data_IF_812677515379
#
_entry.id   IF_812677515379
#
_cell.length_a   1.000
_cell.length_b   1.000
_cell.length_c   1.000
_cell.angle_alpha   90.00
_cell.angle_beta   90.00
_cell.angle_gamma   90.00
#
_symmetry.space_group_name_H-M   'P 1'
#
loop_
_entity.id
_entity.type
_entity.pdbx_description
1 polymer ?
#
# COMPACT_ATOMS: atom_id res chain seq x y z
N UNK A 1 -16.23 -17.45 -18.40
CA UNK A 1 -16.54 -16.71 -17.32
C UNK A 1 -16.56 -15.34 -18.91
N UNK A 2 -17.32 -14.63 -19.00
CA UNK A 2 -17.96 -13.68 -19.78
C UNK A 2 -16.90 -12.38 -19.42
N UNK A 3 -16.02 -12.76 -20.21
CA UNK A 3 -14.77 -11.62 -19.84
C UNK A 3 -14.60 -9.85 -20.32
N UNK A 4 -15.99 -9.80 -21.90
CA UNK A 4 -16.81 -8.59 -21.46
C UNK A 4 -17.30 -7.87 -20.92
N UNK A 5 -18.01 -8.69 -19.54
CA UNK A 5 -19.21 -8.23 -18.35
C UNK A 5 -18.10 -7.41 -17.61
N UNK A 6 -16.97 -8.41 -17.31
CA UNK A 6 -15.33 -8.11 -15.99
C UNK A 6 -15.02 -6.80 -17.18
N UNK A 7 -14.67 -6.71 -17.87
CA UNK A 7 -13.87 -5.44 -18.27
C UNK A 7 -14.87 -4.04 -18.34
N UNK A 8 -16.56 -4.08 -18.56
CA UNK A 8 -17.20 -3.75 -18.67
C UNK A 8 -17.25 -2.65 -17.12
N UNK A 9 -17.36 -3.99 -16.19
CA UNK A 9 -17.76 -3.86 -14.68
C UNK A 9 -16.24 -2.49 -14.26
N UNK A 10 -15.25 -3.18 -14.44
CA UNK A 10 -13.52 -2.53 -14.40
C UNK A 10 -13.34 -0.80 -14.84
N UNK A 11 -14.17 -1.02 -16.52
CA UNK A 11 -14.34 0.35 -16.87
C UNK A 11 -14.90 1.42 -16.51
N UNK A 12 -16.08 0.81 -15.65
CA UNK A 12 -16.91 1.71 -15.09
C UNK A 12 -16.50 2.19 -13.59
N UNK A 13 -16.01 1.54 -12.71
CA UNK A 13 -15.71 1.65 -11.30
C UNK A 13 -14.45 2.76 -11.72
N UNK A 14 -13.56 2.39 -12.97
CA UNK A 14 -12.41 3.29 -13.07
C UNK A 14 -12.61 4.33 -13.53
N UNK A 15 -14.04 4.75 -13.98
CA UNK A 15 -14.41 6.08 -14.30
C UNK A 15 -15.09 7.05 -13.13
N UNK A 16 -15.63 6.39 -12.72
CA UNK A 16 -16.21 6.63 -11.20
C UNK A 16 -15.40 7.30 -9.99
N UNK A 17 -13.57 6.69 -10.09
CA UNK A 17 -12.77 7.04 -9.76
C UNK A 17 -12.30 8.44 -10.05
N UNK A 18 -12.20 8.27 -11.67
CA UNK A 18 -11.77 9.88 -12.13
C UNK A 18 -12.50 11.12 -12.13
N UNK A 19 -13.79 10.71 -11.69
CA UNK A 19 -15.00 11.68 -11.47
C UNK A 19 -14.72 11.86 -10.31
N UNK A 20 -14.58 11.79 -9.89
CA UNK A 20 -15.02 11.97 -7.93
C UNK A 20 -13.54 12.51 -6.97
N UNK A 21 -13.63 13.93 -7.50
CA UNK A 21 -12.45 14.85 -6.80
C UNK A 21 -11.76 14.28 -6.03
N UNK A 22 -12.65 14.41 -4.78
CA UNK A 22 -12.30 13.83 -3.06
C UNK A 22 -10.79 12.05 -3.70
N UNK A 23 -11.29 11.08 -4.16
CA UNK A 23 -11.18 10.27 -4.40
C UNK A 23 -9.47 10.25 -5.50
N UNK A 24 -9.77 11.03 -6.24
CA UNK A 24 -8.54 11.47 -7.30
C UNK A 24 -7.69 12.38 -5.97
N UNK A 25 -7.48 13.23 -5.53
CA UNK A 25 -6.95 13.90 -4.56
C UNK A 25 -6.32 12.97 -3.80
N UNK A 26 -7.05 11.72 -3.09
CA UNK A 26 -5.85 10.99 -2.62
C UNK A 26 -5.09 10.04 -3.48
N UNK A 27 -5.85 9.60 -4.15
CA UNK A 27 -5.07 8.86 -5.47
C UNK A 27 -3.40 9.37 -5.47
N UNK A 28 -3.25 10.85 -5.56
CA UNK A 28 -2.38 11.67 -6.24
C UNK A 28 -1.73 12.28 -4.73
N UNK A 29 -2.26 12.32 -3.73
CA UNK A 29 -1.26 13.37 -2.96
C UNK A 29 -1.00 12.08 -1.71
N UNK A 30 -1.26 10.73 -1.34
CA UNK A 30 -0.65 10.26 -0.95
C UNK A 30 0.67 9.55 -1.28
N UNK A 31 0.39 8.62 -3.00
CA UNK A 31 1.57 8.54 -3.69
C UNK A 31 2.89 9.90 -3.45
N UNK A 32 2.13 10.92 -4.13
CA UNK A 32 3.36 12.06 -3.92
C UNK A 32 3.90 12.38 -2.54
N UNK A 33 3.65 12.15 -1.75
CA UNK A 33 3.68 12.40 -0.12
C UNK A 33 4.94 11.20 -0.13
N UNK A 34 4.65 9.86 -0.14
CA UNK A 34 5.53 9.22 0.54
C UNK A 34 6.64 9.09 -0.85
N UNK A 35 6.43 9.27 -2.07
CA UNK A 35 7.17 8.74 -3.23
C UNK A 35 8.26 10.00 -3.32
N UNK A 36 7.87 11.31 -3.44
CA UNK A 36 8.49 11.98 -3.81
C UNK A 36 8.79 13.10 -2.56
N UNK A 37 7.75 13.86 -2.14
CA UNK A 37 8.10 14.78 -0.74
C UNK A 37 8.59 13.82 0.39
N UNK A 38 8.71 12.37 0.99
CA UNK A 38 9.82 12.26 1.83
C UNK A 38 11.19 12.01 1.30
N UNK A 39 11.07 11.26 0.51
CA UNK A 39 12.25 10.96 -0.28
C UNK A 39 12.92 11.94 -1.02
N UNK A 40 12.49 13.09 -1.64
CA UNK A 40 13.06 14.72 -1.58
C UNK A 40 13.45 15.31 -0.15
N UNK A 41 12.53 15.12 0.66
CA UNK A 41 13.26 15.94 1.63
C UNK A 41 14.68 15.29 2.56
N UNK A 42 14.26 14.06 2.55
CA UNK A 42 15.62 13.33 3.27
C UNK A 42 16.63 13.43 1.98
N UNK A 43 16.67 13.42 1.29
CA UNK A 43 18.06 13.40 0.46
C UNK A 43 18.53 14.57 0.04
N UNK A 44 17.29 15.81 0.12
CA UNK A 44 17.79 16.84 -0.03
C UNK A 44 18.21 18.01 1.28
N UNK A 45 17.90 17.41 2.28
CA UNK A 45 18.43 17.47 3.47
C UNK A 45 19.89 17.39 4.06
N UNK A 46 20.28 15.77 3.48
CA UNK A 46 21.48 15.39 3.42
C UNK A 46 22.41 15.94 2.54
N UNK A 47 22.19 16.14 1.14
CA UNK A 47 23.09 17.31 0.31
C UNK A 47 23.09 18.78 1.10
N UNK A 48 22.43 19.25 1.61
CA UNK A 48 22.31 20.78 1.66
C UNK A 48 22.31 21.40 3.34
N UNK A 49 21.98 19.94 4.14
CA UNK A 49 22.41 20.36 5.06
C UNK A 49 22.95 19.59 6.22
N UNK A 50 24.04 20.28 7.01
CA UNK A 50 24.90 19.08 7.95
C UNK A 50 24.18 18.12 8.79
N UNK A 51 23.65 17.23 8.66
CA UNK A 51 22.60 16.09 9.24
C UNK A 51 23.04 16.17 11.17
N UNK A 52 24.19 15.75 10.51
CA UNK A 52 24.89 15.04 11.90
C UNK A 52 24.62 16.46 13.02
N UNK A 53 25.02 17.27 12.83
CA UNK A 53 25.37 18.99 13.33
C UNK A 53 24.00 19.16 13.83
N UNK A 54 22.85 18.64 13.55
CA UNK A 54 21.40 19.41 13.45
C UNK A 54 20.61 18.02 14.62
N UNK A 55 20.82 16.88 14.37
CA UNK A 55 20.05 15.60 14.74
C UNK A 55 20.92 15.11 16.47
N UNK A 56 22.05 15.32 16.32
CA UNK A 56 23.18 15.01 17.49
C UNK A 56 23.27 13.32 18.15
N UNK A 57 23.04 12.92 19.16
CA UNK A 57 23.51 11.97 19.44
C UNK A 57 22.28 10.50 19.64
N UNK A 58 21.22 11.33 19.20
CA UNK A 58 20.08 9.80 19.26
C UNK A 58 20.07 9.35 17.30
N UNK A 59 20.52 10.19 16.77
CA UNK A 59 21.29 9.58 15.58
C UNK A 59 22.07 8.53 15.14
N UNK A 60 23.51 9.07 16.00
CA UNK A 60 24.51 8.19 15.91
C UNK A 60 24.10 6.58 16.68
N UNK A 61 23.03 6.70 17.45
CA UNK A 61 22.86 5.42 18.28
C UNK A 61 21.77 4.71 17.02
N UNK A 62 20.92 5.33 16.47
CA UNK A 62 20.17 4.46 15.63
C UNK A 62 21.27 3.63 14.36
N UNK A 63 21.65 4.42 14.03
CA UNK A 63 22.61 4.42 12.96
C UNK A 63 23.74 3.15 13.29
N UNK A 64 24.70 3.11 14.67
CA UNK A 64 25.06 2.36 15.52
C UNK A 64 24.53 0.45 15.80
N UNK A 65 23.38 1.16 15.73
CA UNK A 65 22.55 -0.19 15.86
C UNK A 65 22.21 -0.96 14.42
N UNK A 66 21.54 0.33 13.52
CA UNK A 66 21.66 -0.37 12.45
C UNK A 66 22.91 -0.99 11.68
N UNK A 67 24.21 -0.13 11.55
CA UNK A 67 25.24 -1.21 11.18
C UNK A 67 25.45 -2.48 11.63
N UNK A 68 24.90 -2.41 12.77
CA UNK A 68 25.01 -3.63 14.12
C UNK A 68 24.70 -5.15 13.02
N UNK A 69 23.38 -4.45 12.80
CA UNK A 69 22.81 -5.39 11.88
C UNK A 69 23.25 -5.86 10.26
N UNK A 70 23.54 -5.18 9.65
CA UNK A 70 23.69 -5.13 8.02
C UNK A 70 25.06 -5.53 7.63
N UNK A 71 25.54 -5.68 8.33
CA UNK A 71 26.92 -6.90 8.40
C UNK A 71 28.24 -5.96 7.62
N UNK A 72 27.83 -4.46 8.10
CA UNK A 72 29.22 -3.54 8.01
C UNK A 72 29.68 -3.65 6.58
N UNK A 73 28.96 -3.25 5.90
CA UNK A 73 29.47 -2.88 4.24
C UNK A 73 28.41 -1.55 3.99
N UNK A 74 28.79 -0.35 4.76
CA UNK A 74 28.40 0.88 4.66
C UNK A 74 29.52 1.81 4.04
N UNK A 75 29.68 2.78 3.81
CA UNK A 75 30.23 4.26 2.95
C UNK A 75 31.00 4.65 4.09
N UNK A 76 31.93 5.14 3.66
CA UNK A 76 33.16 5.61 4.77
C UNK A 76 32.29 7.25 5.52
N UNK A 77 31.91 7.87 4.68
CA UNK A 77 30.65 8.74 4.89
C UNK A 77 29.74 8.27 5.86
N UNK A 78 29.29 8.72 6.91
CA UNK A 78 28.21 8.73 8.22
C UNK A 78 26.67 9.40 7.64
N UNK A 79 27.11 10.24 6.66
CA UNK A 79 25.95 10.62 6.06
C UNK A 79 25.44 10.00 4.74
N UNK A 80 26.37 9.30 3.99
CA UNK A 80 25.86 8.48 3.16
C UNK A 80 25.31 7.00 3.45
N UNK A 81 26.10 6.51 4.82
CA UNK A 81 25.48 5.41 5.34
C UNK A 81 23.76 5.52 6.30
N UNK A 82 23.73 6.71 6.61
CA UNK A 82 22.06 7.63 7.19
C UNK A 82 21.34 7.03 5.84
N UNK A 83 21.45 7.78 4.97
CA UNK A 83 21.15 8.04 3.29
C UNK A 83 20.45 6.74 3.05
N UNK A 84 21.46 5.93 3.29
CA UNK A 84 21.30 4.49 2.65
C UNK A 84 20.41 3.19 3.34
N UNK A 85 21.21 3.62 4.69
CA UNK A 85 19.96 2.85 5.18
C UNK A 85 18.12 3.51 5.36
N UNK A 86 18.19 4.64 5.63
CA UNK A 86 16.76 4.55 5.15
C UNK A 86 16.07 5.08 3.75
N UNK A 87 16.94 5.08 3.39
CA UNK A 87 16.65 4.38 1.42
C UNK A 87 16.06 3.00 1.39
N UNK A 88 16.66 1.77 1.89
CA UNK A 88 16.75 1.12 1.81
C UNK A 88 16.20 0.05 2.85
N UNK A 89 15.53 0.26 4.29
CA UNK A 89 15.07 -0.46 5.10
C UNK A 89 13.76 0.73 5.47
N UNK A 90 14.04 1.96 5.70
CA UNK A 90 12.60 2.47 6.65
C UNK A 90 11.62 3.05 5.98
N UNK A 91 11.94 3.89 4.58
CA UNK A 91 11.62 4.58 3.29
C UNK A 91 10.59 3.15 2.77
N UNK A 92 11.15 2.02 2.26
CA UNK A 92 9.99 0.61 1.92
C UNK A 92 8.35 0.54 2.89
N UNK A 93 9.27 0.56 4.41
CA UNK A 93 8.14 0.58 5.45
C UNK A 93 7.19 1.40 5.07
N UNK A 94 7.48 2.83 4.61
CA UNK A 94 6.27 3.89 4.50
C UNK A 94 5.83 4.09 3.54
N UNK A 95 6.37 3.40 2.13
CA UNK A 95 6.34 3.48 1.05
C UNK A 95 5.16 1.83 1.04
N UNK A 96 5.20 1.41 1.39
CA UNK A 96 3.73 0.47 1.68
C UNK A 96 2.67 1.22 2.44
N UNK A 97 2.52 1.88 2.93
CA UNK A 97 1.25 2.87 3.40
C UNK A 97 0.70 3.25 1.80
N UNK A 98 1.02 3.37 0.91
CA UNK A 98 0.73 3.97 -0.52
C UNK A 98 -0.28 2.60 -1.16
N UNK A 99 0.02 1.98 -1.05
CA UNK A 99 -0.57 1.07 -1.88
C UNK A 99 -1.85 0.30 -0.73
N UNK A 100 -1.85 0.34 0.50
CA UNK A 100 -2.84 0.12 1.39
C UNK A 100 -4.29 1.36 1.11
N UNK A 101 -3.63 2.58 1.70
CA UNK A 101 -4.46 4.03 1.58
C UNK A 101 -5.58 3.79 0.44
N UNK A 102 -4.80 3.66 -0.92
CA UNK A 102 -5.13 3.93 -1.90
C UNK A 102 -6.00 2.76 -2.50
N UNK A 103 -5.99 1.61 -2.13
CA UNK A 103 -6.63 0.13 -2.07
C UNK A 103 -7.98 0.43 -1.13
N UNK A 104 -7.80 0.73 -0.04
CA UNK A 104 -9.03 1.07 1.35
C UNK A 104 -9.81 1.92 0.40
N UNK A 105 -9.52 2.87 -0.15
CA UNK A 105 -10.43 4.32 -0.22
C UNK A 105 -11.08 3.78 -1.85
N UNK A 106 -10.52 2.79 -2.79
CA UNK A 106 -11.17 2.84 -3.96
C UNK A 106 -11.64 1.08 -3.85
N UNK A 107 -11.63 0.63 -2.46
CA UNK A 107 -12.50 -0.91 -2.21
C UNK A 107 -13.74 -0.03 -1.58
N UNK A 108 -13.12 0.92 -0.56
CA UNK A 108 -14.54 1.54 -0.28
C UNK A 108 -15.61 1.83 -0.43
N UNK A 109 -15.06 2.99 -1.93
CA UNK A 109 -16.01 3.43 -2.81
C UNK A 109 -17.07 2.82 -3.82
N UNK A 110 -16.44 1.39 -4.49
CA UNK A 110 -16.90 0.69 -5.28
C UNK A 110 -18.08 -0.43 -4.01
N UNK A 111 -17.50 -0.76 -3.22
CA UNK A 111 -18.64 -1.44 -2.33
C UNK A 111 -19.56 -0.96 -1.46
N UNK A 112 -18.92 0.22 -0.61
CA UNK A 112 -19.74 0.84 0.44
C UNK A 112 -20.46 2.11 -0.61
N UNK A 113 -19.46 2.89 -1.23
CA UNK A 113 -20.30 3.94 -2.19
C UNK A 113 -21.85 3.95 -3.01
N UNK A 114 -21.36 2.18 -3.53
CA UNK A 114 -22.56 1.99 -4.29
C UNK A 114 -24.07 1.55 -3.59
N UNK A 115 -23.33 0.69 -2.62
CA UNK A 115 -24.50 0.16 -1.40
C UNK A 115 -25.16 1.73 -0.60
N UNK A 116 -24.32 3.25 -0.48
CA UNK A 116 -24.89 3.99 0.21
C UNK A 116 -25.69 4.42 -0.75
N UNK A 117 -25.61 4.33 -1.96
CA UNK A 117 -26.62 4.95 -3.59
C UNK A 117 -27.54 4.04 -3.89
N UNK A 118 -27.64 3.05 -3.61
CA UNK A 118 -28.48 1.80 -3.67
C UNK A 118 -28.62 1.30 -4.78
N UNK A 119 -27.49 1.26 -5.16
CA UNK A 119 -27.09 0.99 -6.71
C UNK A 119 -26.40 -0.53 -6.93
N UNK A 120 -25.80 -1.14 -5.15
CA UNK A 120 -25.99 -2.63 -5.57
C UNK A 120 -27.28 -3.40 -5.61
N UNK A 121 -28.23 -2.89 -5.24
CA UNK A 121 -29.47 -3.92 -5.26
C UNK A 121 -29.84 -4.12 -6.51
N UNK A 122 -29.68 -3.05 -7.53
CA UNK A 122 -30.29 -3.14 -9.26
C UNK A 122 -28.66 -4.32 -9.65
N UNK A 123 -27.82 -3.90 -9.16
CA UNK A 123 -26.77 -5.18 -9.54
C UNK A 123 -27.23 -6.64 -9.27
N UNK A 124 -27.59 -6.42 -8.03
CA UNK A 124 -28.04 -8.03 -7.70
C UNK A 124 -29.03 -8.63 -8.39
N UNK A 125 -29.73 -7.87 -8.93
CA UNK A 125 -31.03 -8.21 -10.01
C UNK A 125 -30.56 -8.52 -11.34
N UNK A 126 -29.71 -7.89 -11.98
CA UNK A 126 -28.66 -8.30 -12.99
C UNK A 126 -28.52 -9.91 -13.40
N UNK A 127 -28.53 -10.17 -14.60
CA UNK A 127 -28.41 -11.31 -14.76
C UNK A 127 -26.90 -12.47 -15.00
N UNK A 128 -26.30 -11.49 -13.94
CA UNK A 128 -24.66 -11.12 -13.95
C UNK A 128 -24.64 -12.88 -12.25
N UNK A 129 -23.58 -14.03 -12.63
CA UNK A 129 -23.88 -14.54 -11.20
C UNK A 129 -22.93 -14.15 -9.88
N UNK A 130 -23.13 -13.69 -8.97
CA UNK A 130 -22.59 -13.12 -7.91
C UNK A 130 -20.96 -13.71 -7.61
N UNK A 131 -20.28 -14.85 -8.05
CA UNK A 131 -19.06 -15.03 -8.11
C UNK A 131 -18.27 -14.19 -9.46
N UNK A 132 -19.15 -14.30 -10.40
CA UNK A 132 -18.30 -12.96 -11.34
C UNK A 132 -18.56 -11.61 -10.93
N UNK A 133 -19.22 -10.68 -10.41
CA UNK A 133 -19.78 -9.84 -9.37
C UNK A 133 -18.52 -9.60 -8.33
N UNK A 134 -17.87 -10.56 -7.63
CA UNK A 134 -17.37 -10.25 -6.71
C UNK A 134 -15.81 -10.64 -7.67
N UNK A 135 -15.34 -11.10 -8.09
CA UNK A 135 -14.01 -11.58 -9.04
C UNK A 135 -13.96 -9.84 -9.17
N UNK A 136 -15.16 -9.32 -10.67
CA UNK A 136 -15.14 -8.31 -11.17
C UNK A 136 -14.77 -6.54 -10.31
N UNK A 137 -15.57 -6.59 -8.90
CA UNK A 137 -15.47 -5.64 -8.33
C UNK A 137 -14.03 -5.58 -7.77
N UNK A 138 -13.60 -7.17 -7.14
CA UNK A 138 -11.79 -7.46 -6.72
C UNK A 138 -11.46 -6.68 -7.58
N UNK A 139 -11.36 -7.30 -8.71
CA UNK A 139 -10.01 -6.27 -9.81
C UNK A 139 -10.16 -5.29 -10.19
N UNK A 140 -11.22 -4.76 -10.31
CA UNK A 140 -11.65 -3.00 -10.36
C UNK A 140 -11.57 -2.43 -9.28
N UNK A 141 -11.06 -2.93 -8.05
CA UNK A 141 -10.08 -2.26 -7.40
C UNK A 141 -8.76 -2.75 -6.80
N UNK A 142 -8.37 -3.83 -7.24
CA UNK A 142 -6.97 -4.28 -7.23
C UNK A 142 -6.18 -3.68 -8.29
N UNK A 143 -6.39 -3.81 -9.34
CA UNK A 143 -5.60 -2.69 -10.42
C UNK A 143 -5.34 -1.50 -10.40
N UNK A 144 -6.46 -0.47 -10.10
CA UNK A 144 -5.87 0.80 -10.09
C UNK A 144 -4.99 1.08 -8.83
N UNK A 145 -5.46 0.45 -7.63
CA UNK A 145 -4.19 0.79 -6.24
C UNK A 145 -3.05 0.27 -6.86
N UNK A 146 -2.75 -0.89 -7.34
CA UNK A 146 -1.52 -1.52 -7.92
C UNK A 146 -0.78 -0.95 -8.84
N UNK A 147 -1.66 -0.37 -10.14
CA UNK A 147 -1.14 0.09 -10.77
C UNK A 147 -0.32 1.77 -10.29
N UNK A 148 -1.18 2.36 -9.56
CA UNK A 148 -0.67 3.74 -8.34
C UNK A 148 0.45 3.40 -8.09
N UNK A 149 0.71 2.28 -7.03
CA UNK A 149 1.60 2.00 -6.23
C UNK A 149 3.02 1.44 -7.43
N UNK A 150 2.52 0.86 -8.18
CA UNK A 150 4.04 0.57 -9.59
C UNK A 150 4.46 1.79 -10.15
N UNK A 151 3.24 2.81 -10.33
CA UNK A 151 3.68 4.36 -10.70
C UNK A 151 4.78 4.98 -9.46
N UNK A 152 4.24 4.82 -8.70
CA UNK A 152 4.44 5.53 -7.15
C UNK A 152 6.56 5.03 -7.06
N UNK A 153 6.24 3.55 -7.31
CA UNK A 153 7.64 3.23 -7.26
C UNK A 153 8.59 3.82 -8.42
N UNK A 154 7.97 4.16 -9.47
CA UNK A 154 9.00 4.55 -10.59
C UNK A 154 9.17 5.92 -10.21
N UNK A 155 8.02 6.72 -10.13
CA UNK A 155 8.25 8.09 -9.33
C UNK A 155 9.28 8.23 -8.51
N UNK A 156 9.30 7.10 -6.98
CA UNK A 156 10.29 7.16 -6.21
C UNK A 156 11.65 6.61 -6.67
N UNK A 157 12.00 5.55 -7.47
CA UNK A 157 13.24 5.62 -8.05
C UNK A 157 13.87 6.80 -8.91
N UNK A 158 12.90 7.54 -9.63
CA UNK A 158 13.55 8.90 -9.87
C UNK A 158 14.31 9.85 -9.42
N UNK A 159 13.26 9.64 -8.30
CA UNK A 159 13.73 10.81 -6.90
C UNK A 159 15.06 10.44 -6.22
N UNK A 160 14.91 9.47 -6.15
CA UNK A 160 16.01 8.91 -5.15
C UNK A 160 17.18 8.72 -6.05
N UNK A 161 17.23 7.68 -7.18
CA UNK A 161 18.54 8.62 -8.15
C UNK A 161 18.98 9.43 -8.41
N UNK A 162 18.22 10.68 -8.84
CA UNK A 162 18.04 11.88 -9.37
C UNK A 162 19.63 12.55 -8.14
N UNK A 163 18.74 12.36 -7.02
CA UNK A 163 19.16 13.42 -5.56
C UNK A 163 20.26 12.32 -5.03
N UNK A 164 20.47 11.37 -5.06
CA UNK A 164 21.34 10.17 -4.39
C UNK A 164 22.12 10.37 -5.31
N UNK A 165 22.68 10.23 -7.03
CA UNK A 165 23.68 10.45 -7.82
C UNK A 165 24.64 11.23 -7.07
N UNK A 166 24.30 13.14 -6.65
CA UNK A 166 25.02 13.89 -6.05
C UNK A 166 25.62 13.28 -4.88
N UNK A 167 25.42 12.40 -4.50
CA UNK A 167 25.82 12.18 -2.75
C UNK A 167 26.63 10.52 -3.08
N UNK A 168 26.34 9.70 -3.80
CA UNK A 168 26.57 8.62 -4.09
C UNK A 168 27.69 8.45 -5.35
N UNK A 169 27.72 9.54 -6.02
CA UNK A 169 28.30 9.39 -7.38
C UNK A 169 27.80 8.12 -8.25
N UNK A 170 26.49 6.94 -7.80
CA UNK A 170 26.16 6.01 -8.39
C UNK A 170 24.84 5.82 -8.32
N UNK A 171 24.21 4.48 -9.11
CA UNK A 171 22.69 4.77 -8.96
C UNK A 171 22.63 3.90 -7.86
N UNK A 172 21.73 4.37 -6.20
CA UNK A 172 21.22 3.74 -5.26
C UNK A 172 20.41 2.84 -5.21
N UNK A 173 19.76 2.59 -6.46
CA UNK A 173 18.22 2.23 -6.25
C UNK A 173 17.79 1.72 -8.18
N UNK A 174 17.49 0.21 -8.25
CA UNK A 174 16.60 -0.20 -7.23
C UNK A 174 17.30 -1.11 -6.39
N UNK A 175 17.09 -1.36 -5.39
CA UNK A 175 17.54 -2.71 -4.53
C UNK A 175 16.56 -3.96 -4.45
N UNK A 176 17.51 -4.79 -3.75
CA UNK A 176 16.65 -6.24 -3.62
C UNK A 176 15.50 -6.17 -2.83
N UNK A 177 15.27 -4.90 -1.54
CA UNK A 177 14.16 -4.60 -0.77
C UNK A 177 12.64 -4.42 -1.58
N UNK A 178 13.60 -3.16 -2.47
CA UNK A 178 12.18 -2.25 -3.52
C UNK A 178 12.11 -3.58 -4.40
N UNK A 179 12.77 -4.25 -4.51
CA UNK A 179 11.93 -5.22 -5.60
C UNK A 179 11.24 -6.55 -4.97
N UNK A 180 11.64 -7.33 -4.12
CA UNK A 180 10.56 -7.76 -3.43
C UNK A 180 9.66 -7.18 -2.96
N UNK A 181 9.53 -5.80 -2.91
CA UNK A 181 8.50 -4.68 -1.64
C UNK A 181 7.42 -5.05 -3.05
N UNK A 182 7.90 -4.20 -4.19
CA UNK A 182 6.92 -3.94 -5.62
C UNK A 182 6.12 -5.29 -6.30
N UNK A 183 7.22 -6.40 -6.24
CA UNK A 183 6.79 -7.57 -6.74
C UNK A 183 5.87 -8.53 -5.97
N UNK A 184 6.58 -8.40 -4.62
CA UNK A 184 5.57 -9.57 -3.65
C UNK A 184 4.98 -8.91 -2.46
N UNK A 185 5.51 -8.21 -1.68
CA UNK A 185 4.73 -7.68 -0.57
C UNK A 185 3.49 -6.76 -1.28
N UNK A 186 3.60 -5.91 -1.95
CA UNK A 186 2.65 -5.09 -2.27
C UNK A 186 1.08 -5.33 -2.67
N UNK A 187 1.67 -6.23 -3.82
CA UNK A 187 0.24 -6.98 -4.52
C UNK A 187 -0.37 -7.79 -3.20
N UNK A 188 0.20 -8.31 -2.31
CA UNK A 188 -0.32 -9.26 -1.20
C UNK A 188 -1.10 -7.98 -0.51
N UNK A 189 -0.91 -7.20 0.03
CA UNK A 189 -0.91 -6.43 0.89
C UNK A 189 -2.17 -5.19 0.32
N UNK A 190 -2.17 -5.20 -1.10
CA UNK A 190 -2.92 -4.56 -1.85
C UNK A 190 -4.35 -5.52 -2.43
N UNK A 191 -4.16 -6.56 -2.20
CA UNK A 191 -5.10 -7.57 -2.49
C UNK A 191 -6.40 -7.81 -0.73
N UNK A 192 -5.17 -7.98 0.45
CA UNK A 192 -5.07 -7.65 1.84
C UNK A 192 -6.43 -6.80 1.84
N UNK A 193 -5.99 -5.71 1.71
CA UNK A 193 -6.76 -4.54 1.85
C UNK A 193 -7.77 -4.45 1.11
N UNK A 194 -8.40 -4.37 -0.07
CA UNK A 194 -9.24 -4.90 -0.71
C UNK A 194 -10.18 -5.86 -0.15
N UNK A 195 -9.69 -7.32 0.22
CA UNK A 195 -10.81 -8.62 1.08
C UNK A 195 -11.56 -7.79 2.38
N UNK A 196 -10.60 -6.81 2.78
CA UNK A 196 -10.34 -6.48 4.45
C UNK A 196 -12.23 -5.46 4.19
N UNK A 197 -11.70 -4.76 3.04
CA UNK A 197 -12.80 -3.97 2.94
C UNK A 197 -14.01 -4.60 2.04
N UNK A 198 -14.16 -5.52 1.89
CA UNK A 198 -15.22 -6.39 1.59
C UNK A 198 -15.80 -7.19 2.62
N UNK A 199 -15.36 -7.24 3.46
CA UNK A 199 -16.04 -7.72 4.81
C UNK A 199 -16.35 -6.36 5.47
N UNK A 200 -15.70 -5.41 5.39
CA UNK A 200 -15.83 -4.25 6.52
C UNK A 200 -17.27 -3.57 5.90
N UNK A 201 -17.32 -3.32 4.25
CA UNK A 201 -18.50 -3.08 3.67
C UNK A 201 -20.08 -4.35 3.92
N UNK A 202 -19.95 -5.08 4.28
CA UNK A 202 -20.99 -6.36 4.91
C UNK A 202 -21.38 -5.45 6.08
N UNK A 203 -20.81 -5.11 6.96
CA UNK A 203 -20.95 -4.09 8.41
C UNK A 203 -21.63 -3.27 8.72
N UNK A 204 -21.19 -1.94 7.64
CA UNK A 204 -21.00 -0.37 7.74
C UNK A 204 -22.45 0.20 6.34
N UNK A 205 -23.08 0.96 7.27
CA UNK A 205 -23.68 1.69 5.88
C UNK A 205 -22.64 3.11 5.16
N UNK A 206 -21.94 3.70 5.36
CA UNK A 206 -21.44 5.00 4.93
C UNK A 206 -20.28 4.70 4.68
N UNK A 207 -19.84 5.36 3.85
CA UNK A 207 -18.25 5.49 3.05
C UNK A 207 -17.48 5.65 3.96
N UNK A 208 -18.07 7.14 4.71
CA UNK A 208 -17.00 7.42 5.82
C UNK A 208 -16.72 6.24 7.16
N UNK A 209 -17.41 5.71 7.18
CA UNK A 209 -17.73 4.26 8.61
C UNK A 209 -16.54 3.54 7.72
N UNK A 210 -16.70 3.11 6.81
CA UNK A 210 -15.81 1.89 5.76
C UNK A 210 -14.26 2.78 5.85
N UNK A 211 -14.04 4.27 5.63
CA UNK A 211 -13.11 4.34 5.48
C UNK A 211 -11.96 4.79 7.37
N UNK A 212 -12.71 4.98 8.04
CA UNK A 212 -12.54 4.84 9.53
C UNK A 212 -12.33 3.81 9.80
N UNK A 213 -12.80 2.09 9.59
CA UNK A 213 -12.65 0.86 10.21
C UNK A 213 -11.50 0.62 9.14
N UNK A 214 -11.76 0.52 7.91
CA UNK A 214 -10.47 0.68 6.64
C UNK A 214 -9.21 0.79 7.08
N UNK A 215 -9.12 2.46 7.49
CA UNK A 215 -7.76 3.14 8.16
C UNK A 215 -7.19 1.94 9.51
N UNK A 216 -7.88 1.36 10.19
CA UNK A 216 -7.27 0.28 11.08
C UNK A 216 -5.95 -0.60 10.50
N UNK A 217 -6.20 -1.12 8.94
CA UNK A 217 -5.66 -2.03 8.44
C UNK A 217 -4.51 -1.34 8.19
N UNK A 218 -3.80 0.34 8.39
CA UNK A 218 -2.30 0.69 8.61
C UNK A 218 -2.01 0.47 9.79
N UNK A 219 -2.92 0.04 10.70
CA UNK A 219 -2.04 -0.11 12.19
C UNK A 219 -0.93 -1.08 12.07
N UNK A 220 -1.13 -2.52 11.55
CA UNK A 220 0.26 -3.04 11.74
C UNK A 220 1.35 -2.44 10.54
N UNK A 221 1.35 -1.75 9.88
CA UNK A 221 2.62 -1.11 9.08
C UNK A 221 3.24 -0.03 9.80
N UNK A 222 2.36 0.89 10.41
CA UNK A 222 2.65 1.76 11.66
C UNK A 222 3.38 1.22 12.92
N UNK A 223 3.12 0.04 13.36
CA UNK A 223 4.13 -0.75 14.14
C UNK A 223 5.10 -1.35 13.64
N UNK A 224 5.22 -1.40 12.69
CA UNK A 224 6.58 -1.97 11.94
C UNK A 224 7.43 -1.04 11.58
N UNK A 225 7.12 0.68 11.15
CA UNK A 225 7.73 1.45 11.18
C UNK A 225 8.23 1.78 12.56
N UNK A 226 7.42 1.90 13.32
CA UNK A 226 7.44 2.22 14.86
C UNK A 226 8.98 1.33 15.50
N UNK A 227 8.16 0.08 15.02
CA UNK A 227 9.53 -1.05 15.37
C UNK A 227 11.26 -0.48 14.64
N UNK A 228 11.08 -0.58 13.19
CA UNK A 228 12.63 -0.25 12.92
C UNK A 228 12.93 0.79 13.28
N UNK A 229 12.05 2.03 13.45
CA UNK A 229 12.23 3.23 14.10
C UNK A 229 13.17 3.41 15.04
N UNK A 230 12.68 2.19 16.08
CA UNK A 230 13.62 2.28 17.46
C UNK A 230 14.34 1.07 17.25
N UNK A 231 15.04 0.94 16.32
CA UNK A 231 15.92 -0.27 16.20
C UNK A 231 16.14 -1.83 16.30
N UNK A 232 14.20 -2.32 17.06
CA UNK A 232 14.06 -3.36 17.35
C UNK A 232 14.07 -4.50 16.29
N UNK A 233 14.26 -4.37 14.80
CA UNK A 233 14.35 -5.35 13.90
C UNK A 233 14.61 -4.58 12.87
N UNK A 234 15.11 -5.14 11.91
CA UNK A 234 15.86 -4.56 10.46
C UNK A 234 14.63 -5.71 9.60
N UNK A 235 13.98 -4.99 8.61
CA UNK A 235 12.88 -5.71 7.06
C UNK A 235 13.95 -5.85 6.08
N UNK A 236 14.69 -6.25 6.05
CA UNK A 236 15.27 -7.17 4.90
C UNK A 236 14.71 -7.82 3.78
N UNK A 237 15.16 -8.16 2.55
CA UNK A 237 14.71 -8.78 1.38
C UNK A 237 14.14 -10.36 1.94
N UNK A 238 14.92 -10.97 3.30
CA UNK A 238 14.30 -12.63 3.37
C UNK A 238 12.73 -12.08 4.24
N UNK A 239 12.92 -11.08 5.22
CA UNK A 239 11.96 -10.86 5.80
C UNK A 239 10.24 -10.18 5.30
N UNK A 240 11.13 -9.57 4.46
CA UNK A 240 9.81 -8.94 3.53
C UNK A 240 9.08 -10.16 2.60
N UNK A 241 9.94 -11.09 2.14
CA UNK A 241 9.08 -12.01 1.51
C UNK A 241 8.42 -13.22 2.20
N UNK A 242 9.07 -13.37 3.69
CA UNK A 242 8.27 -14.14 4.64
C UNK A 242 6.85 -13.48 5.14
N UNK A 243 7.17 -11.92 5.32
CA UNK A 243 5.70 -11.57 5.02
C UNK A 243 4.62 -11.69 3.65
N UNK A 244 5.21 -11.12 2.88
CA UNK A 244 4.58 -11.33 1.92
C UNK A 244 3.81 -13.12 1.60
N UNK A 245 4.57 -14.05 1.91
CA UNK A 245 4.12 -15.59 2.04
C UNK A 245 2.96 -15.37 3.18
N UNK A 246 3.47 -14.68 4.28
CA UNK A 246 2.32 -14.75 5.59
C UNK A 246 0.91 -13.60 5.01
N UNK A 247 1.27 -12.83 4.18
CA UNK A 247 -0.14 -12.27 4.08
C UNK A 247 -0.66 -12.89 2.35
N UNK A 248 -0.01 -13.30 1.95
CA UNK A 248 -0.63 -14.30 0.85
C UNK A 248 -1.37 -15.56 1.63
N UNK A 249 -0.96 -16.34 2.33
CA UNK A 249 -2.06 -17.25 3.02
C UNK A 249 -3.27 -16.82 3.88
N UNK A 250 -3.10 -15.59 4.38
CA UNK A 250 -4.14 -14.48 5.21
C UNK A 250 -5.48 -14.40 4.20
N UNK A 251 -4.27 -13.93 2.51
CA UNK A 251 -5.58 -13.55 1.83
C UNK A 251 -6.20 -15.02 1.53
N UNK A 252 -5.76 -16.25 0.93
CA UNK A 252 -6.29 -17.06 0.61
C UNK A 252 -7.06 -17.77 2.19
N UNK A 253 -7.26 -17.51 3.21
CA UNK A 253 -8.25 -17.97 4.56
C UNK A 253 -9.40 -16.39 4.18
N UNK A 254 -8.64 -15.70 3.88
CA UNK A 254 -10.21 -14.47 3.54
C UNK A 254 -11.09 -15.25 2.78
N UNK A 255 -10.50 -15.21 1.30
CA UNK A 255 -11.05 -15.76 0.08
C UNK A 255 -12.14 -17.17 -0.05
N UNK A 256 -11.21 -17.81 0.82
CA UNK A 256 -12.05 -19.21 1.12
C UNK A 256 -13.50 -18.87 2.36
N UNK A 257 -13.57 -17.54 3.28
CA UNK A 257 -13.73 -17.39 4.15
C UNK A 257 -15.27 -16.66 3.27
N UNK A 258 -14.76 -15.83 2.32
CA UNK A 258 -16.13 -14.93 1.86
C UNK A 258 -16.36 -15.95 0.66
N UNK A 259 -16.06 -16.94 -0.14
CA UNK A 259 -16.38 -17.95 -1.04
C UNK A 259 -17.53 -18.52 -0.41
N UNK A 260 -17.20 -19.09 1.15
CA UNK A 260 -18.00 -19.69 1.91
C UNK A 260 -19.27 -19.02 2.32
N UNK A 261 -19.22 -17.62 2.47
CA UNK A 261 -20.39 -16.53 2.64
C UNK A 261 -21.02 -16.51 1.85
N UNK A 262 -20.74 -16.83 0.47
CA UNK A 262 -21.45 -16.22 -1.07
C UNK A 262 -22.80 -16.44 -0.92
N UNK A 263 -23.45 -17.63 0.12
CA UNK A 263 -24.51 -18.17 -0.71
C UNK A 263 -25.40 -17.24 -0.36
N UNK A 264 -26.23 -17.10 -1.75
CA UNK A 264 -27.31 -15.58 -1.78
C UNK A 264 -28.42 -15.10 -1.23
N UNK A 265 -28.44 -16.02 -0.09
CA UNK A 265 -29.51 -15.35 0.85
C UNK A 265 -29.02 -14.81 2.14
N UNK A 266 -27.50 -15.13 2.34
CA UNK A 266 -26.69 -14.80 3.64
C UNK A 266 -26.48 -13.10 3.27
N UNK A 267 -26.14 -12.86 1.77
CA UNK A 267 -25.83 -11.31 1.41
C UNK A 267 -26.98 -10.39 1.21
N UNK A 268 -27.89 -11.15 1.08
CA UNK A 268 -29.69 -10.54 1.07
C UNK A 268 -29.91 -10.65 2.71
N UNK A 269 -29.60 -10.87 3.43
CA UNK A 269 -29.97 -10.58 4.66
C UNK A 269 -28.65 -9.27 5.70
N UNK A 270 -27.99 -9.99 5.46
CA UNK A 270 -27.04 -8.75 5.98
C UNK A 270 -26.67 -7.41 5.27
N UNK A 271 -27.59 -7.05 4.03
CA UNK A 271 -27.56 -5.74 3.25
C UNK A 271 -29.07 -4.98 3.40
N UNK A 272 -29.95 -5.87 3.68
CA UNK A 272 -31.16 -5.21 4.15
C UNK A 272 -31.35 -4.77 5.42
N UNK A 273 -30.48 -4.80 6.67
CA UNK A 273 -30.76 -4.32 7.79
C UNK A 273 -29.76 -2.94 7.81
#
# INVERSE_FOLDING_TARGET
MNTNIVKAMIRKDLRDIFRTKSLLATIIVIPVLFSVLLPGILLGSAVFFDVEKTLGNDMGKLLETFLSQTNGILFDNAEQQMVYIFVNYLLPSFFLLVPIITASVVASNSFVGEKERRTLESLLFSPIPVRTLFISKTLASFIPSFLVSVLSFILCGFVINLLGYQLFGEMIFPTANWLVLITCLSPMVTLLTVLLNIFISARVKTFQEAQNIGGLIILPVIAMIAGQAGGLFIVGPLVMFLLSAAVLAFNLILLQRITKMNDRHVLFEKQIH
#
